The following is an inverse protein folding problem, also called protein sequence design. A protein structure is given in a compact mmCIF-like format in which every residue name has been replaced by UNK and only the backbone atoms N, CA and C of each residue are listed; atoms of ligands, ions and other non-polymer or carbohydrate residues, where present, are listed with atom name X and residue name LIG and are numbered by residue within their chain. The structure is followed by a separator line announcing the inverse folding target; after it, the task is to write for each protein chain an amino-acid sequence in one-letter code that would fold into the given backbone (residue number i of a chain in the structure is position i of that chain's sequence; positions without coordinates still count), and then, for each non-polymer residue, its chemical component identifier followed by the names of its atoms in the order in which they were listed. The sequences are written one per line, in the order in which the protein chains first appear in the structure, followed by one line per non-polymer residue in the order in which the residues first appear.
data_IF_185689667976
#
_entry.id   IF_185689667976
#
_cell.length_a   1.000
_cell.length_b   1.000
_cell.length_c   1.000
_cell.angle_alpha   90.00
_cell.angle_beta   90.00
_cell.angle_gamma   90.00
#
_symmetry.space_group_name_H-M   'P 1'
#
loop_
_entity.id
_entity.type
_entity.pdbx_description
1 polymer ?
#
# COMPACT_ATOMS: atom_id res chain seq x y z
N UNK A 1 -18.35 -6.29 -8.21
CA UNK A 1 -17.98 -8.12 -7.38
C UNK A 1 -18.93 -8.45 -6.72
N UNK A 2 -19.48 -9.90 -6.46
CA UNK A 2 -20.39 -10.25 -5.79
C UNK A 2 -19.29 -10.27 -4.51
N UNK A 3 -19.60 -9.80 -2.98
CA UNK A 3 -19.07 -9.48 -2.04
C UNK A 3 -19.19 -11.04 -1.29
N UNK A 4 -20.38 -11.58 -1.38
CA UNK A 4 -21.07 -12.54 -0.50
C UNK A 4 -19.79 -13.47 0.01
N UNK A 5 -18.58 -14.30 -0.77
CA UNK A 5 -18.01 -14.81 -0.38
C UNK A 5 -16.79 -14.38 0.77
N UNK A 6 -16.61 -13.23 0.97
CA UNK A 6 -15.28 -12.85 1.42
C UNK A 6 -16.00 -13.03 3.41
N UNK A 7 -14.58 -13.13 3.97
CA UNK A 7 -15.00 -12.53 5.03
C UNK A 7 -14.90 -11.14 6.02
N UNK A 8 -15.85 -11.06 7.22
CA UNK A 8 -16.40 -9.48 7.28
C UNK A 8 -15.43 -8.77 7.53
N UNK A 9 -13.63 -9.24 7.73
CA UNK A 9 -13.06 -8.11 7.70
C UNK A 9 -12.70 -7.53 5.78
N UNK A 10 -12.75 -8.34 5.04
CA UNK A 10 -12.46 -8.41 3.59
C UNK A 10 -13.28 -7.68 3.27
N UNK A 11 -14.95 -7.90 3.83
CA UNK A 11 -15.85 -7.54 3.08
C UNK A 11 -16.28 -6.01 3.58
N UNK A 12 -15.53 -5.47 4.73
CA UNK A 12 -15.60 -4.45 5.02
C UNK A 12 -14.59 -3.27 4.50
N UNK A 13 -13.74 -3.73 4.83
CA UNK A 13 -12.22 -3.31 3.29
C UNK A 13 -12.82 -3.09 1.98
N UNK A 14 -13.67 -4.07 1.04
CA UNK A 14 -14.16 -3.90 0.13
C UNK A 14 -14.75 -3.36 -0.25
N UNK A 15 -16.18 -2.85 0.72
CA UNK A 15 -16.98 -1.73 1.22
C UNK A 15 -16.49 -0.77 1.58
N UNK A 16 -15.74 -0.37 2.13
CA UNK A 16 -15.08 1.13 1.85
C UNK A 16 -14.45 1.24 0.60
N UNK A 17 -13.24 0.57 0.65
CA UNK A 17 -12.44 0.79 -0.79
C UNK A 17 -13.55 1.13 -2.39
N UNK A 18 -14.31 0.26 -2.33
CA UNK A 18 -15.58 0.71 -3.48
C UNK A 18 -16.48 1.51 -3.34
N UNK A 19 -16.49 2.45 -2.19
CA UNK A 19 -16.94 3.63 -1.98
C UNK A 19 -15.70 4.65 -2.58
N UNK A 20 -14.68 4.72 -2.02
CA UNK A 20 -13.56 5.89 -2.53
C UNK A 20 -13.32 5.63 -4.50
N UNK A 21 -13.29 4.29 -4.64
CA UNK A 21 -12.81 3.76 -6.23
C UNK A 21 -13.82 3.24 -7.30
N UNK A 22 -14.84 3.31 -7.20
CA UNK A 22 -16.10 2.75 -7.55
C UNK A 22 -15.78 1.40 -8.93
N UNK A 23 -14.24 1.86 -9.60
CA UNK A 23 -14.37 1.60 -11.00
C UNK A 23 -13.34 0.27 -10.44
N UNK A 24 -12.76 0.31 -9.23
CA UNK A 24 -11.87 -1.10 -8.70
C UNK A 24 -12.77 -2.17 -8.76
N UNK A 25 -13.85 -2.34 -8.54
CA UNK A 25 -14.70 -3.07 -8.73
C UNK A 25 -14.42 -4.17 -9.88
N UNK A 26 -14.08 -3.83 -10.87
CA UNK A 26 -13.95 -4.84 -11.79
C UNK A 26 -12.44 -5.50 -11.96
N UNK A 27 -11.57 -4.90 -11.16
CA UNK A 27 -9.97 -5.53 -10.99
C UNK A 27 -10.23 -6.16 -9.70
N UNK A 28 -10.61 -5.86 -8.65
CA UNK A 28 -11.06 -6.88 -7.91
C UNK A 28 -11.31 -8.31 -7.91
N UNK A 29 -10.58 -9.55 -6.85
CA UNK A 29 -11.33 -10.80 -7.13
C UNK A 29 -11.08 -11.07 -5.66
N UNK A 30 -11.84 -12.67 -5.61
CA UNK A 30 -12.08 -13.48 -4.47
C UNK A 30 -10.99 -14.48 -4.60
N UNK A 31 -9.86 -14.41 -3.50
CA UNK A 31 -8.87 -15.56 -3.44
C UNK A 31 -9.11 -16.25 -2.24
N UNK A 32 -9.01 -17.50 -1.60
CA UNK A 32 -8.95 -18.28 -0.64
C UNK A 32 -8.20 -18.73 0.21
N UNK A 33 -8.00 -18.41 1.38
CA UNK A 33 -7.31 -19.13 2.51
C UNK A 33 -7.25 -19.93 2.63
N UNK A 34 -6.36 -21.01 3.66
CA UNK A 34 -6.23 -22.37 3.70
C UNK A 34 -7.45 -22.95 4.38
N UNK A 35 -8.06 -22.08 5.30
CA UNK A 35 -9.33 -22.22 5.99
C UNK A 35 -10.43 -22.82 5.14
N UNK A 36 -10.51 -22.13 3.83
CA UNK A 36 -11.17 -21.95 2.80
C UNK A 36 -11.96 -20.20 3.00
N UNK A 37 -11.89 -19.65 3.72
CA UNK A 37 -12.32 -18.24 4.13
C UNK A 37 -11.91 -17.31 2.34
N UNK A 38 -13.04 -16.65 2.25
CA UNK A 38 -12.53 -15.48 0.64
C UNK A 38 -11.80 -14.40 1.23
N UNK A 39 -10.66 -14.07 1.33
CA UNK A 39 -10.39 -12.36 0.89
C UNK A 39 -10.28 -11.82 -0.43
N UNK A 40 -10.07 -10.23 -0.01
CA UNK A 40 -9.63 -9.94 -1.40
C UNK A 40 -8.07 -9.86 -1.89
N UNK A 41 -8.11 -9.56 -3.17
CA UNK A 41 -7.17 -9.32 -3.68
C UNK A 41 -7.43 -8.60 -4.50
N UNK A 42 -6.76 -7.54 -5.04
CA UNK A 42 -6.78 -5.80 -6.00
C UNK A 42 -5.20 -5.19 -6.70
N UNK A 43 -5.31 -5.57 -7.75
CA UNK A 43 -4.19 -4.65 -8.36
C UNK A 43 -4.52 -3.65 -9.13
N UNK A 44 -4.15 -2.50 -9.06
CA UNK A 44 -4.20 -1.33 -9.80
C UNK A 44 -2.92 -1.38 -10.63
N UNK A 45 -2.62 -0.62 -11.35
CA UNK A 45 -1.62 -0.88 -12.31
C UNK A 45 -1.57 0.85 -12.03
N UNK A 46 0.13 1.43 -12.17
CA UNK A 46 0.46 2.77 -11.34
C UNK A 46 0.61 3.29 -12.93
N UNK A 47 -0.25 4.72 -12.62
CA UNK A 47 -0.06 5.65 -13.90
C UNK A 47 1.17 5.95 -14.79
N UNK A 48 1.40 6.17 -15.84
CA UNK A 48 2.34 5.98 -16.56
C UNK A 48 3.43 7.15 -16.28
N UNK A 49 3.11 8.06 -15.56
CA UNK A 49 4.00 9.10 -14.72
C UNK A 49 4.30 9.01 -13.40
N UNK A 50 4.20 7.57 -12.78
CA UNK A 50 4.65 7.23 -11.10
C UNK A 50 5.78 6.93 -11.22
N UNK A 51 6.56 6.36 -12.58
CA UNK A 51 7.77 5.69 -12.87
C UNK A 51 8.25 4.72 -11.40
N UNK A 52 7.01 4.01 -10.99
CA UNK A 52 6.81 2.61 -10.17
C UNK A 52 7.19 1.85 -10.55
N UNK A 53 8.09 0.99 -10.07
CA UNK A 53 8.56 -0.46 -10.51
C UNK A 53 7.64 -1.63 -10.25
N UNK A 54 5.82 -1.59 -9.08
CA UNK A 54 5.28 -2.44 -9.21
C UNK A 54 4.35 -0.75 -8.81
N UNK A 55 2.98 -1.40 -9.50
CA UNK A 55 1.66 -0.91 -9.20
C UNK A 55 0.96 -0.84 -7.45
N UNK A 56 -0.57 -0.17 -7.39
CA UNK A 56 -0.90 -0.72 -6.37
C UNK A 56 -1.34 -2.32 -6.23
N UNK A 57 -0.85 -3.08 -4.71
CA UNK A 57 -1.33 -4.16 -4.23
C UNK A 57 -2.46 -3.70 -2.81
N UNK A 58 -3.43 -4.49 -3.24
CA UNK A 58 -4.06 -4.66 -1.98
C UNK A 58 -4.31 -6.12 -1.56
N UNK A 59 -4.33 -6.92 -0.75
CA UNK A 59 -4.56 -8.40 0.08
C UNK A 59 -5.38 -7.70 1.51
N UNK A 60 -6.45 -8.81 1.61
CA UNK A 60 -6.92 -8.91 3.23
C UNK A 60 -6.68 -10.41 3.03
N UNK A 61 -6.31 -10.41 4.44
CA UNK A 61 -5.61 -11.79 4.94
C UNK A 61 -6.20 -11.93 6.58
N UNK A 62 -6.40 -12.84 6.71
CA UNK A 62 -6.41 -13.20 8.62
C UNK A 62 -6.44 -12.03 9.74
N UNK A 63 -7.90 -11.04 8.91
CA UNK A 63 -7.79 -9.97 9.87
C UNK A 63 -7.09 -8.56 9.58
N UNK A 64 -6.19 -8.63 8.64
CA UNK A 64 -5.58 -7.67 8.45
C UNK A 64 -5.51 -7.69 6.69
N UNK A 65 -5.47 -5.80 6.26
CA UNK A 65 -4.56 -5.47 5.27
C UNK A 65 -3.18 -5.38 5.19
N UNK A 66 -2.84 -5.70 3.67
CA UNK A 66 -1.57 -5.71 3.33
C UNK A 66 -1.38 -4.39 1.93
N UNK A 67 -0.99 -3.60 2.17
CA UNK A 67 -0.81 -2.71 0.40
C UNK A 67 0.84 -2.46 0.34
N UNK A 68 0.73 -2.87 -0.66
CA UNK A 68 2.18 -2.82 -1.57
C UNK A 68 1.99 -1.63 -2.81
N UNK A 69 2.86 -0.57 -3.08
CA UNK A 69 3.21 0.24 -3.70
C UNK A 69 4.72 0.27 -4.02
N UNK A 70 5.01 0.87 -5.13
CA UNK A 70 6.50 0.40 -5.52
C UNK A 70 7.38 -0.42 -4.76
N UNK A 71 8.35 -0.28 -3.89
CA UNK A 71 9.18 -0.65 -3.19
C UNK A 71 8.55 -1.05 -1.62
N UNK A 72 7.54 -0.25 -1.28
CA UNK A 72 6.65 -0.45 -0.28
C UNK A 72 5.58 -1.08 0.06
N UNK A 73 5.97 -2.11 1.29
CA UNK A 73 4.64 -3.06 1.71
C UNK A 73 4.64 -2.71 3.17
N UNK A 74 3.22 -2.70 3.87
CA UNK A 74 2.59 -2.05 5.10
C UNK A 74 1.64 -2.79 5.17
N UNK A 75 1.98 -3.38 6.63
CA UNK A 75 0.59 -4.31 7.22
C UNK A 75 -0.40 -3.34 8.34
N UNK A 76 -1.79 -3.31 7.97
CA UNK A 76 -2.96 -2.66 8.53
C UNK A 76 -3.48 -3.91 8.89
N UNK A 77 -3.34 -4.17 10.24
CA UNK A 77 -3.87 -5.00 11.10
C UNK A 77 -5.03 -4.43 11.92
N UNK A 78 -6.56 -5.35 12.45
CA UNK A 78 -7.51 -4.78 12.76
C UNK A 78 -6.99 -4.13 14.50
N UNK A 79 -6.08 -5.18 15.03
CA UNK A 79 -5.61 -4.64 16.60
C UNK A 79 -5.38 -3.86 16.71
N UNK A 80 -4.30 -2.72 15.54
CA UNK A 80 -3.42 -1.91 15.54
C UNK A 80 -4.37 -0.70 16.09
N UNK A 81 -4.34 0.23 17.06
CA UNK A 81 -4.75 1.26 16.77
C UNK A 81 -6.01 1.71 16.20
N UNK A 82 -6.97 2.44 16.80
CA UNK A 82 -8.23 3.44 16.05
C UNK A 82 -8.92 3.65 14.82
N UNK A 83 -8.43 2.49 13.98
CA UNK A 83 -9.51 2.12 12.38
C UNK A 83 -9.87 1.36 11.98
N UNK A 84 -9.27 0.03 12.04
CA UNK A 84 -9.41 -1.19 11.65
C UNK A 84 -9.27 -1.38 9.97
N UNK A 85 -10.31 -1.74 9.46
CA UNK A 85 -10.57 -1.87 7.40
C UNK A 85 -10.27 -0.15 7.29
N UNK A 86 -10.93 0.88 7.78
CA UNK A 86 -11.10 2.55 7.43
C UNK A 86 -9.90 2.87 7.39
N UNK A 87 -8.81 2.60 8.43
CA UNK A 87 -7.34 3.39 8.13
C UNK A 87 -6.55 2.89 7.21
N UNK A 88 -6.89 1.63 6.79
CA UNK A 88 -6.32 0.84 5.86
C UNK A 88 -6.32 1.38 4.81
N UNK A 89 -7.92 1.51 4.22
CA UNK A 89 -8.34 2.37 3.09
C UNK A 89 -8.06 3.82 3.41
N UNK A 90 -7.90 4.38 3.97
CA UNK A 90 -7.61 5.75 4.39
C UNK A 90 -6.54 5.78 4.13
N UNK A 91 -5.25 5.19 4.09
CA UNK A 91 -3.60 5.46 3.50
C UNK A 91 -3.44 4.57 2.34
N UNK A 92 -4.50 4.08 1.75
CA UNK A 92 -4.22 3.87 0.13
C UNK A 92 -5.13 4.79 -0.58
N UNK A 93 -5.86 5.67 -0.06
CA UNK A 93 -6.74 7.10 -0.26
C UNK A 93 -5.46 8.22 -0.62
N UNK A 94 -4.79 8.16 0.73
CA UNK A 94 -3.66 8.98 0.89
C UNK A 94 -2.89 8.74 0.08
N UNK A 95 -2.27 7.44 -0.49
CA UNK A 95 -1.08 7.16 -1.37
C UNK A 95 -1.74 7.73 -2.84
N UNK A 96 -2.47 7.14 -3.35
CA UNK A 96 -3.71 7.23 -4.68
C UNK A 96 -3.21 9.09 -4.65
N UNK A 97 -3.80 9.84 -3.56
CA UNK A 97 -4.31 11.15 -4.04
C UNK A 97 -2.77 11.90 -3.39
N UNK A 98 -1.65 11.07 -3.57
CA UNK A 98 0.01 11.47 -3.26
C UNK A 98 0.15 12.39 -2.34
N UNK A 99 -0.84 11.97 -1.01
CA UNK A 99 -0.19 13.31 0.43
C UNK A 99 0.79 12.36 1.06
N UNK A 100 0.98 10.61 0.70
CA UNK A 100 1.86 9.65 1.74
C UNK A 100 2.68 9.24 0.32
N UNK A 101 3.72 10.07 -0.09
CA UNK A 101 4.82 9.45 -0.97
C UNK A 101 5.64 7.91 -0.24
N UNK A 102 5.97 6.72 -1.08
CA UNK A 102 6.43 6.49 -0.41
C UNK A 102 8.33 6.64 -0.65
N UNK A 103 9.34 5.99 0.02
CA UNK A 103 10.52 6.45 -0.14
C UNK A 103 11.04 4.76 0.34
N UNK A 104 12.63 4.59 -0.04
CA UNK A 104 13.28 3.84 -0.28
C UNK A 104 14.30 4.14 -0.37
N UNK A 105 15.41 3.16 0.61
CA UNK A 105 16.95 3.41 0.46
C UNK A 105 17.59 2.09 0.29
N UNK A 106 18.68 2.50 -0.50
CA UNK A 106 19.24 1.43 -1.18
C UNK A 106 21.14 1.59 -0.82
N UNK A 107 21.42 0.43 -1.16
CA UNK A 107 23.26 0.40 -0.74
C UNK A 107 23.04 -1.16 -1.98
N UNK A 108 24.85 -0.53 -2.89
CA UNK A 108 24.99 -0.75 -3.93
C UNK A 108 23.70 -1.80 -5.01
N UNK A 109 22.70 -0.93 -5.41
CA UNK A 109 21.68 -1.38 -5.89
C UNK A 109 20.47 -1.93 -5.21
N UNK A 110 20.74 -2.46 -3.94
CA UNK A 110 20.44 -4.01 -3.07
C UNK A 110 18.72 -2.87 -2.25
N UNK A 111 17.96 -3.38 -1.55
CA UNK A 111 17.02 -2.53 -0.85
C UNK A 111 17.40 -2.46 0.62
N UNK A 112 17.37 -1.69 1.20
CA UNK A 112 17.65 -1.80 2.15
C UNK A 112 16.99 -1.23 3.46
N UNK A 113 15.74 -0.37 3.02
CA UNK A 113 15.02 0.07 4.00
C UNK A 113 13.56 0.77 2.93
N UNK A 114 12.84 0.73 3.32
CA UNK A 114 11.22 1.62 3.12
C UNK A 114 10.61 2.42 4.15
N UNK A 115 10.04 3.26 3.54
CA UNK A 115 9.03 3.75 4.43
C UNK A 115 7.65 4.61 3.52
N UNK A 116 6.90 5.34 4.15
CA UNK A 116 6.21 6.80 3.77
C UNK A 116 6.52 7.64 4.57
N UNK A 117 6.58 9.13 3.58
CA UNK A 117 6.82 10.30 4.07
C UNK A 117 5.55 11.04 4.69
N UNK A 118 5.16 11.28 5.59
CA UNK A 118 3.99 12.21 6.00
C UNK A 118 4.49 13.06 6.89
N UNK A 119 3.44 14.52 6.88
CA UNK A 119 4.26 15.96 7.23
C UNK A 119 5.71 16.24 6.40
N UNK A 120 6.34 15.67 5.28
CA UNK A 120 7.45 16.32 4.70
C UNK A 120 8.68 15.30 5.09
N UNK A 121 8.21 14.40 6.73
CA UNK A 121 9.25 13.41 6.28
C UNK A 121 9.47 11.94 6.66
N UNK A 122 10.26 11.23 6.33
CA UNK A 122 10.08 9.80 6.24
C UNK A 122 9.69 9.31 7.80
N UNK A 123 9.05 8.17 8.12
CA UNK A 123 8.07 7.72 9.26
C UNK A 123 9.24 6.78 9.99
N UNK A 124 10.06 6.07 9.35
CA UNK A 124 11.35 5.59 9.60
C UNK A 124 12.11 6.21 10.30
N UNK A 125 12.81 6.11 11.68
CA UNK A 125 14.19 6.96 11.96
C UNK A 125 15.55 6.56 11.32
N UNK A 126 15.85 7.48 10.96
CA UNK A 126 17.05 7.41 9.98
C UNK A 126 18.07 6.77 10.89
N UNK A 127 18.09 6.27 12.44
CA UNK A 127 19.38 5.44 12.69
C UNK A 127 18.69 4.12 12.59
N UNK A 128 17.59 3.54 12.06
CA UNK A 128 16.95 2.47 11.65
C UNK A 128 17.34 2.19 10.11
N UNK A 129 17.64 2.57 9.08
CA UNK A 129 17.84 2.69 7.45
C UNK A 129 19.59 2.01 7.78
N UNK A 130 20.09 2.32 8.35
CA UNK A 130 21.73 1.43 8.18
C UNK A 130 21.99 2.16 7.05
N UNK A 131 23.32 1.45 6.21
CA UNK A 131 24.18 2.41 5.52
C UNK A 131 23.26 2.22 3.93
N UNK A 132 23.68 3.65 2.99
CA UNK A 132 22.91 3.53 2.02
C UNK A 132 23.74 4.27 1.19
N UNK A 133 23.25 4.29 -0.42
CA UNK A 133 24.22 5.25 -0.80
C UNK A 133 23.06 5.81 -1.85
N UNK A 134 22.24 5.74 -2.20
CA UNK A 134 20.67 6.02 -2.94
C UNK A 134 19.53 6.05 -2.03
N UNK A 135 18.97 7.34 -2.02
CA UNK A 135 17.05 7.50 -1.81
C UNK A 135 16.71 7.65 -3.05
N UNK A 136 15.24 6.57 -3.20
CA UNK A 136 13.99 6.79 -4.06
C UNK A 136 13.06 7.57 -3.43
N UNK A 137 12.36 8.02 -3.72
CA UNK A 137 10.64 8.81 -3.40
C UNK A 137 10.10 8.24 -4.57
N UNK A 138 8.80 7.77 -4.17
CA UNK A 138 7.76 7.72 -5.20
C UNK A 138 6.33 7.79 -5.14
N UNK A 139 5.89 7.94 -5.84
CA UNK A 139 4.18 8.56 -5.84
C UNK A 139 2.95 8.36 -6.80
N UNK A 140 2.18 8.09 -6.62
CA UNK A 140 1.24 7.52 -7.39
C UNK A 140 0.83 8.36 -8.95
N UNK A 141 1.17 9.59 -8.83
CA UNK A 141 1.09 10.20 -10.37
C UNK A 141 2.34 10.95 -10.66
N UNK A 142 3.65 10.13 -9.37
CA UNK A 142 4.72 10.59 -9.89
C UNK A 142 5.23 12.11 -9.20
N UNK A 143 4.66 13.07 -8.72
CA UNK A 143 4.38 14.83 -8.49
C UNK A 143 5.26 14.36 -8.04
N UNK A 144 5.66 13.79 -6.94
CA UNK A 144 6.50 14.07 -5.77
C UNK A 144 8.08 13.14 -5.92
N UNK A 145 7.81 12.44 -7.31
CA UNK A 145 8.91 11.85 -7.55
C UNK A 145 10.85 12.32 -7.32
N UNK A 146 11.39 11.60 -6.98
CA UNK A 146 12.75 12.09 -6.48
C UNK A 146 13.84 10.65 -6.43
N UNK A 147 15.00 10.89 -7.40
CA UNK A 147 15.96 10.19 -6.87
C UNK A 147 17.16 10.76 -6.53
N UNK A 148 17.70 10.54 -5.22
CA UNK A 148 19.13 11.36 -4.86
C UNK A 148 20.09 10.43 -4.34
N UNK A 149 21.37 10.30 -4.67
CA UNK A 149 22.78 9.38 -4.75
C UNK A 149 22.73 10.38 -3.05
N UNK A 150 23.27 9.55 -2.20
CA UNK A 150 23.22 9.74 -0.64
C UNK A 150 24.99 10.43 -0.38
#
# INVERSE_FOLDING_TARGET
MDTASLDDFSRDVAKHLFAQFPQWQGLAKIERADDGSGYLRLEVEAPPGSSAANGLSVTTSYGEMIVGFDYYHGHFGAQIGDGGAESAVRFVVDLVNEKIPVVSWWEEGELVAWSTIEDGRPLLPDDLIGQYDRVRIRSWKGTLNVDRDA
#
